data_IF_483547427707
#
_entry.id   IF_483547427707
#
_cell.length_a   1.000
_cell.length_b   1.000
_cell.length_c   1.000
_cell.angle_alpha   90.00
_cell.angle_beta   90.00
_cell.angle_gamma   90.00
#
_symmetry.space_group_name_H-M   'P 1'
#
loop_
_entity.id
_entity.type
_entity.pdbx_description
1 polymer ?
#
# COMPACT_ATOMS: atom_id res chain seq x y z
N UNK A 1 36.11 15.78 -7.97
CA UNK A 1 34.73 15.87 -7.42
C UNK A 1 34.65 15.88 -5.47
N UNK A 2 34.21 16.90 -4.92
CA UNK A 2 34.73 16.43 -3.69
C UNK A 2 33.96 15.27 -2.85
N UNK A 3 35.42 14.84 -2.01
CA UNK A 3 34.65 13.70 -1.21
C UNK A 3 33.95 13.97 0.12
N UNK A 4 33.85 15.92 -0.24
CA UNK A 4 32.63 16.20 1.39
C UNK A 4 31.60 16.24 1.29
N UNK A 5 30.77 14.99 2.35
CA UNK A 5 29.44 15.13 2.13
C UNK A 5 28.79 16.41 2.42
N UNK A 6 27.61 17.09 2.36
CA UNK A 6 26.89 18.08 2.57
C UNK A 6 25.34 17.71 2.98
N UNK A 7 25.97 18.11 4.32
CA UNK A 7 24.73 17.95 5.46
C UNK A 7 23.50 18.64 4.52
N UNK A 8 22.17 18.25 4.47
CA UNK A 8 21.11 19.29 3.72
C UNK A 8 19.76 19.68 5.15
N UNK A 9 20.57 19.11 6.49
CA UNK A 9 19.94 19.20 7.53
C UNK A 9 19.71 21.10 8.21
N UNK A 10 20.33 22.13 7.33
CA UNK A 10 20.19 23.26 7.32
C UNK A 10 20.34 24.11 6.41
N UNK A 11 19.25 25.39 5.97
CA UNK A 11 19.30 26.61 4.70
C UNK A 11 21.33 26.49 4.54
N UNK A 12 21.39 26.06 3.48
CA UNK A 12 22.27 26.95 2.64
C UNK A 12 22.56 28.37 2.78
N UNK A 13 23.26 29.00 3.27
CA UNK A 13 23.01 30.54 3.14
C UNK A 13 23.56 30.84 1.73
N UNK A 14 23.64 30.22 0.96
CA UNK A 14 23.60 30.49 -0.88
C UNK A 14 22.57 30.31 -1.22
N UNK A 15 21.44 29.99 -0.54
CA UNK A 15 20.23 29.58 -1.71
C UNK A 15 19.48 31.27 -2.12
N UNK A 16 20.03 32.55 -1.68
CA UNK A 16 19.07 33.34 -2.00
C UNK A 16 18.48 34.13 -3.43
N UNK A 17 19.80 32.96 -4.52
CA UNK A 17 19.19 33.33 -5.73
C UNK A 17 19.08 32.02 -6.53
N UNK A 18 18.19 30.68 -6.07
CA UNK A 18 17.41 29.81 -6.78
C UNK A 18 16.17 29.81 -6.98
N UNK A 19 15.54 29.76 -7.83
CA UNK A 19 14.19 29.47 -8.25
C UNK A 19 13.63 28.52 -7.02
N UNK A 20 12.58 29.03 -5.97
CA UNK A 20 12.11 27.75 -5.41
C UNK A 20 11.62 26.34 -5.85
N UNK A 21 12.19 25.14 -5.97
CA UNK A 21 11.42 23.64 -6.31
C UNK A 21 10.18 23.89 -5.55
N UNK A 22 9.89 24.52 -5.06
CA UNK A 22 8.71 24.68 -4.04
C UNK A 22 7.44 23.84 -4.96
N UNK A 23 6.37 22.46 -4.20
CA UNK A 23 5.68 21.74 -4.99
C UNK A 23 4.17 22.27 -4.26
N UNK A 24 3.87 22.53 -5.17
CA UNK A 24 2.66 23.18 -4.36
C UNK A 24 1.81 22.25 -4.98
N UNK A 25 1.31 21.43 -3.31
CA UNK A 25 0.89 19.92 -3.77
C UNK A 25 -0.62 20.39 -3.65
N UNK A 26 -1.55 19.43 -4.22
CA UNK A 26 -3.00 19.48 -4.65
C UNK A 26 -3.00 20.57 -6.06
N UNK A 27 -2.11 21.06 -6.32
CA UNK A 27 -2.29 21.93 -7.62
C UNK A 27 -3.01 21.09 -9.11
N UNK A 28 -4.18 20.97 -9.55
CA UNK A 28 -4.85 20.19 -10.80
C UNK A 28 -3.73 20.37 -12.06
N UNK A 29 -3.07 20.73 -12.48
CA UNK A 29 -2.04 20.40 -13.73
C UNK A 29 -0.87 20.31 -12.91
N UNK A 30 0.13 19.46 -13.58
CA UNK A 30 1.20 19.20 -12.91
C UNK A 30 2.21 20.42 -13.25
N UNK A 31 2.17 20.95 -14.49
CA UNK A 31 3.03 22.44 -14.42
C UNK A 31 3.09 23.38 -13.62
N UNK A 32 1.23 23.15 -12.57
CA UNK A 32 1.45 24.80 -11.75
C UNK A 32 2.46 23.58 -9.90
N UNK A 33 2.03 22.44 -10.07
CA UNK A 33 2.20 21.38 -9.17
C UNK A 33 3.68 21.51 -8.77
N UNK A 34 4.39 21.41 -9.82
CA UNK A 34 5.96 20.77 -9.78
C UNK A 34 6.10 19.34 -9.76
N UNK A 35 7.77 19.00 -10.15
CA UNK A 35 7.72 17.55 -9.81
C UNK A 35 8.00 17.22 -8.29
N UNK A 36 8.11 15.63 -8.06
CA UNK A 36 9.13 15.42 -7.10
C UNK A 36 10.24 15.41 -7.09
N UNK A 37 11.01 16.25 -6.63
CA UNK A 37 12.66 15.93 -6.39
C UNK A 37 13.19 15.87 -5.10
N UNK A 38 13.78 14.44 -5.25
CA UNK A 38 14.52 13.61 -4.14
C UNK A 38 16.16 13.88 -4.52
N UNK A 39 16.61 14.48 -5.28
CA UNK A 39 17.73 14.27 -5.71
C UNK A 39 18.93 13.95 -4.97
N UNK A 40 19.90 13.41 -5.07
CA UNK A 40 20.93 12.62 -4.44
C UNK A 40 22.39 13.15 -4.75
N UNK A 41 22.36 13.88 -6.07
CA UNK A 41 23.78 14.59 -6.80
C UNK A 41 23.64 16.13 -6.76
N UNK A 42 22.31 16.58 -6.41
CA UNK A 42 22.61 17.89 -6.15
C UNK A 42 21.39 18.32 -5.59
N UNK A 43 21.71 18.14 -4.22
CA UNK A 43 20.77 18.54 -2.77
C UNK A 43 20.10 19.63 -2.69
N UNK A 44 20.67 20.98 -3.86
CA UNK A 44 19.96 22.30 -3.84
C UNK A 44 18.82 22.05 -4.30
N UNK A 45 18.36 21.08 -5.50
CA UNK A 45 17.45 20.67 -5.86
C UNK A 45 16.28 20.49 -5.26
N UNK A 46 16.17 19.83 -4.43
CA UNK A 46 16.03 19.54 -3.09
C UNK A 46 14.38 20.06 -2.82
N UNK A 47 13.43 19.08 -2.73
CA UNK A 47 11.86 19.49 -2.36
C UNK A 47 11.76 18.65 -1.50
N UNK A 48 11.73 17.66 -1.18
CA UNK A 48 11.47 16.54 -0.46
C UNK A 48 12.73 15.57 0.37
N UNK A 49 12.04 15.49 1.31
CA UNK A 49 12.91 14.48 2.52
C UNK A 49 12.79 13.19 1.83
N UNK A 50 13.94 12.37 2.34
CA UNK A 50 14.51 11.36 1.93
C UNK A 50 14.92 11.06 0.50
N UNK A 51 14.42 9.74 -0.62
CA UNK A 51 15.03 9.33 -1.87
C UNK A 51 13.79 8.72 -2.22
N UNK A 52 14.25 8.83 -3.71
CA UNK A 52 13.07 7.83 -4.84
C UNK A 52 13.61 6.70 -4.66
N UNK A 53 12.65 5.53 -4.66
CA UNK A 53 12.59 4.08 -3.89
C UNK A 53 13.60 3.86 -3.04
N UNK A 54 12.64 4.42 -1.86
CA UNK A 54 13.41 4.55 -0.14
C UNK A 54 13.90 3.21 -0.08
N UNK A 55 12.41 2.27 0.00
CA UNK A 55 12.56 0.82 0.61
C UNK A 55 13.84 -0.22 0.15
N UNK A 56 14.44 0.82 -1.32
CA UNK A 56 15.62 0.25 -1.71
C UNK A 56 17.08 1.21 -1.78
N UNK A 57 16.74 2.34 -0.86
CA UNK A 57 17.85 3.02 -1.28
C UNK A 57 19.56 2.50 -0.10
N UNK A 58 19.37 1.69 1.00
CA UNK A 58 20.48 1.25 1.42
C UNK A 58 20.59 -0.11 0.44
N UNK A 59 20.26 -1.12 -0.19
CA UNK A 59 20.85 -1.30 -1.18
C UNK A 59 21.87 -0.74 -2.26
N UNK A 60 21.08 0.59 -3.23
CA UNK A 60 21.72 1.40 -3.44
C UNK A 60 22.45 1.57 -3.26
N UNK A 61 22.42 2.32 -2.21
CA UNK A 61 24.14 2.44 -1.35
C UNK A 61 25.04 1.60 -1.36
N UNK A 62 24.96 0.63 -1.12
CA UNK A 62 25.66 -0.76 -1.25
C UNK A 62 26.73 -0.73 -2.55
N UNK A 63 25.60 -0.51 -3.67
CA UNK A 63 25.70 -0.74 -5.06
C UNK A 63 26.76 0.19 -5.04
N UNK A 64 26.63 1.15 -5.08
CA UNK A 64 27.45 2.48 -4.92
C UNK A 64 28.73 2.11 -4.94
N UNK A 65 29.10 1.86 -3.46
CA UNK A 65 30.38 1.54 -2.51
C UNK A 65 31.08 0.20 -2.62
N UNK A 66 30.25 -0.68 -3.66
CA UNK A 66 30.62 -1.36 -4.04
C UNK A 66 31.82 -1.75 -5.74
N UNK A 67 31.19 -0.19 -5.89
CA UNK A 67 31.38 0.19 -7.80
C UNK A 67 30.69 -0.85 -8.95
N UNK A 68 29.48 -0.83 -8.23
CA UNK A 68 28.53 -1.82 -9.00
C UNK A 68 27.21 -1.06 -9.88
N UNK A 69 27.57 0.24 -9.31
CA UNK A 69 26.37 1.44 -9.56
C UNK A 69 27.38 2.71 -9.53
N UNK A 70 27.21 3.49 -10.50
CA UNK A 70 27.85 5.01 -10.35
C UNK A 70 27.24 5.81 -9.70
N UNK A 71 27.80 6.37 -8.63
CA UNK A 71 26.87 7.65 -7.99
C UNK A 71 26.50 8.56 -8.09
N UNK A 72 26.44 8.62 -9.32
CA UNK A 72 26.36 9.93 -10.22
C UNK A 72 25.42 9.19 -11.73
N UNK A 73 24.75 7.99 -11.11
CA UNK A 73 23.97 7.63 -11.93
C UNK A 73 22.51 7.58 -12.75
N UNK A 74 22.08 8.28 -14.22
CA UNK A 74 21.11 8.85 -14.24
C UNK A 74 20.63 7.31 -14.78
N UNK A 75 19.48 7.35 -14.56
CA UNK A 75 18.57 6.23 -15.20
C UNK A 75 18.09 6.74 -16.10
N UNK A 76 17.88 5.92 -17.56
CA UNK A 76 17.08 6.12 -19.01
C UNK A 76 16.01 5.63 -18.91
N UNK A 77 15.11 6.83 -18.97
CA UNK A 77 13.61 6.47 -18.70
C UNK A 77 12.93 6.07 -20.42
N UNK A 78 13.96 6.20 -21.69
CA UNK A 78 13.29 5.96 -22.70
C UNK A 78 12.56 4.60 -23.39
N UNK A 79 11.06 4.42 -23.61
CA UNK A 79 10.24 3.49 -23.69
C UNK A 79 9.59 2.91 -22.88
N UNK A 80 10.05 3.70 -21.02
CA UNK A 80 9.66 3.20 -19.98
C UNK A 80 7.68 4.25 -19.19
N UNK A 81 7.19 4.12 -20.61
CA UNK A 81 5.82 4.94 -20.74
C UNK A 81 5.05 3.89 -19.91
N UNK A 82 4.24 4.42 -19.31
CA UNK A 82 3.22 3.71 -18.23
C UNK A 82 2.25 2.92 -19.90
N UNK A 83 1.87 1.28 -19.52
CA UNK A 83 0.92 0.85 -20.76
C UNK A 83 -0.23 0.83 -20.46
N UNK A 84 -0.84 1.81 -19.76
CA UNK A 84 -2.10 2.29 -19.72
C UNK A 84 -2.09 4.24 -19.12
N UNK A 85 -2.80 4.81 -19.25
CA UNK A 85 -2.63 6.25 -18.71
C UNK A 85 -4.30 6.48 -17.83
N UNK A 86 -3.69 6.71 -16.69
CA UNK A 86 -4.31 6.73 -15.19
C UNK A 86 -4.89 7.61 -15.36
N UNK A 87 -6.09 8.75 -15.35
CA UNK A 87 -6.41 10.03 -15.06
C UNK A 87 -6.01 11.19 -16.08
N UNK A 88 -6.10 12.44 -15.47
CA UNK A 88 -6.17 13.00 -14.43
C UNK A 88 -7.67 12.95 -13.82
N UNK A 89 -8.24 12.80 -12.64
CA UNK A 89 -8.90 12.23 -11.88
C UNK A 89 -9.11 14.00 -10.98
N UNK A 90 -10.44 14.36 -11.05
CA UNK A 90 -10.61 15.87 -10.23
C UNK A 90 -9.92 15.70 -8.69
N UNK A 91 -9.83 14.13 -8.22
CA UNK A 91 -9.42 14.05 -6.90
C UNK A 91 -7.98 14.50 -6.56
N UNK A 92 -7.34 14.33 -7.67
CA UNK A 92 -5.66 14.82 -7.58
C UNK A 92 -5.35 16.27 -7.50
N UNK A 93 -6.65 17.22 -7.30
CA UNK A 93 -6.59 18.58 -7.60
C UNK A 93 -7.03 18.90 -6.06
N UNK A 94 -7.62 17.73 -5.06
CA UNK A 94 -7.58 17.69 -4.06
C UNK A 94 -6.60 17.54 -2.71
N UNK A 95 -5.83 18.56 -2.17
CA UNK A 95 -4.80 18.06 -1.23
C UNK A 95 -5.34 17.49 0.08
N UNK A 96 -6.09 17.11 0.24
CA UNK A 96 -7.43 16.20 1.11
C UNK A 96 -7.58 14.91 0.72
N UNK A 97 -7.11 14.54 -0.48
CA UNK A 97 -7.65 13.40 -0.99
C UNK A 97 -6.67 12.38 -1.48
N UNK A 98 -5.25 12.98 -1.54
CA UNK A 98 -4.47 12.08 -1.60
C UNK A 98 -3.00 12.68 -0.96
N UNK A 99 -2.93 11.74 -0.09
CA UNK A 99 -1.55 12.28 0.95
C UNK A 99 0.00 11.36 1.25
N UNK A 100 -0.78 10.37 0.31
CA UNK A 100 -0.05 8.79 0.73
C UNK A 100 1.00 8.50 -0.20
N UNK A 101 1.07 9.13 -1.52
CA UNK A 101 1.82 9.32 -2.59
C UNK A 101 1.67 10.06 -3.50
N UNK A 102 2.20 10.00 -4.94
CA UNK A 102 2.49 11.17 -5.82
C UNK A 102 1.35 10.79 -7.28
N UNK A 103 0.26 11.23 -6.89
CA UNK A 103 -0.67 10.73 -8.58
C UNK A 103 0.05 11.26 -9.70
N UNK A 104 1.06 12.01 -9.89
CA UNK A 104 1.22 12.17 -11.47
C UNK A 104 2.72 11.10 -11.42
N UNK A 105 3.02 10.15 -10.54
CA UNK A 105 4.45 9.41 -10.39
C UNK A 105 4.01 8.93 -11.81
N UNK A 106 3.33 8.13 -12.13
CA UNK A 106 3.51 7.46 -13.70
C UNK A 106 3.79 8.27 -14.77
N UNK A 107 3.17 9.45 -14.64
CA UNK A 107 3.54 10.45 -15.71
C UNK A 107 4.92 11.51 -15.77
N UNK A 108 5.70 11.27 -14.84
CA UNK A 108 6.77 11.98 -14.13
C UNK A 108 8.04 11.99 -15.29
N UNK A 109 8.48 11.19 -15.99
CA UNK A 109 9.15 11.47 -16.93
C UNK A 109 8.64 11.91 -18.20
N UNK A 110 7.97 11.76 -18.63
CA UNK A 110 7.02 12.83 -20.05
C UNK A 110 6.80 13.93 -19.56
N UNK A 111 5.63 14.47 -18.65
CA UNK A 111 5.41 15.29 -18.00
C UNK A 111 6.46 16.02 -17.29
N UNK A 112 7.50 15.48 -17.13
CA UNK A 112 8.50 16.78 -16.69
C UNK A 112 9.84 16.56 -17.52
N UNK A 113 9.37 16.34 -18.56
CA UNK A 113 11.00 15.98 -19.63
C UNK A 113 11.70 17.09 -19.73
N UNK A 114 11.31 18.42 -19.64
CA UNK A 114 12.28 19.71 -19.70
C UNK A 114 13.03 19.93 -18.92
N UNK A 115 12.18 19.53 -17.68
CA UNK A 115 13.09 20.13 -16.40
C UNK A 115 14.41 19.09 -16.01
N UNK A 116 13.85 17.46 -16.57
CA UNK A 116 14.86 16.56 -16.90
C UNK A 116 16.32 16.83 -17.66
N UNK A 117 15.91 17.26 -18.95
CA UNK A 117 16.34 17.70 -19.79
C UNK A 117 17.73 18.91 -19.41
N UNK A 118 16.91 19.75 -18.55
CA UNK A 118 17.55 20.86 -17.80
C UNK A 118 18.65 20.64 -16.60
N UNK A 119 18.85 18.95 -16.11
CA UNK A 119 19.17 18.15 -15.31
C UNK A 119 18.93 18.61 -13.63
N UNK A 120 17.90 18.22 -13.81
CA UNK A 120 16.67 17.77 -12.79
C UNK A 120 16.72 16.45 -12.49
N UNK A 121 17.15 16.16 -11.50
CA UNK A 121 16.70 14.55 -11.35
C UNK A 121 15.29 13.89 -10.93
N UNK A 122 14.71 13.56 -11.59
CA UNK A 122 13.10 13.78 -11.29
C UNK A 122 12.79 12.35 -12.11
N UNK A 123 12.64 11.42 -11.10
CA UNK A 123 12.11 10.23 -10.94
C UNK A 123 10.50 9.69 -10.82
N UNK A 124 9.89 8.70 -11.79
CA UNK A 124 9.31 8.21 -12.02
C UNK A 124 8.62 7.25 -10.21
N UNK A 125 7.65 7.54 -9.37
CA UNK A 125 7.31 6.97 -8.27
C UNK A 125 5.95 6.06 -8.20
N UNK A 126 5.22 5.74 -9.88
CA UNK A 126 4.46 4.74 -10.07
C UNK A 126 4.75 4.59 -11.36
N UNK A 127 4.92 3.17 -11.61
CA UNK A 127 5.09 1.99 -13.06
C UNK A 127 3.90 1.45 -13.28
N UNK A 128 3.36 1.60 -14.12
CA UNK A 128 2.24 0.59 -14.58
C UNK A 128 2.30 -0.03 -15.97
N UNK A 129 2.29 -1.48 -15.94
CA UNK A 129 2.53 -2.58 -17.25
C UNK A 129 1.40 -3.50 -17.13
N UNK A 130 1.07 -4.23 -17.96
CA UNK A 130 0.13 -4.84 -18.49
C UNK A 130 1.07 -6.69 -18.10
N UNK A 131 0.20 -7.63 -17.15
CA UNK A 131 0.88 -9.23 -17.50
C UNK A 131 -0.53 -9.77 -17.45
N UNK A 132 -0.43 -11.21 -17.17
CA UNK A 132 -0.76 -12.33 -16.84
C UNK A 132 -0.41 -12.89 -14.98
N UNK A 133 -1.33 -13.17 -14.84
CA UNK A 133 -1.62 -13.77 -13.37
C UNK A 133 -1.83 -15.46 -13.55
N UNK A 134 -1.11 -16.48 -12.99
CA UNK A 134 -1.52 -17.73 -12.80
C UNK A 134 -1.06 -18.54 -11.22
N UNK A 135 -2.78 -18.89 -10.70
CA UNK A 135 -2.61 -19.15 -9.18
C UNK A 135 -3.33 -20.50 -9.52
N UNK A 136 -2.28 -21.46 -8.19
CA UNK A 136 -3.32 -22.83 -8.10
C UNK A 136 -4.70 -22.71 -7.64
N UNK A 137 -4.95 -21.48 -6.68
CA UNK A 137 -6.63 -21.65 -6.63
C UNK A 137 -7.04 -21.02 -7.70
N UNK A 138 -6.79 -20.35 -8.84
CA UNK A 138 -7.64 -20.16 -9.98
C UNK A 138 -8.42 -21.63 -10.76
N UNK A 139 -7.33 -22.62 -10.76
CA UNK A 139 -7.71 -23.28 -11.85
C UNK A 139 -8.15 -24.20 -10.58
N UNK A 140 -8.41 -24.17 -9.51
CA UNK A 140 -9.62 -25.03 -8.03
C UNK A 140 -10.67 -24.18 -8.48
N UNK A 141 -10.90 -22.77 -8.33
CA UNK A 141 -11.77 -22.41 -9.04
C UNK A 141 -12.63 -22.83 -9.99
N UNK A 142 -11.83 -22.80 -10.70
CA UNK A 142 -12.16 -23.49 -12.63
C UNK A 142 -13.07 -24.37 -12.54
N UNK A 143 -11.83 -25.62 -11.38
CA UNK A 143 -12.48 -27.19 -11.35
C UNK A 143 -13.75 -27.25 -10.52
N UNK A 144 -13.98 -26.28 -9.68
CA UNK A 144 -14.82 -26.33 -8.72
C UNK A 144 -15.92 -25.51 -9.38
N UNK A 145 -16.35 -25.40 -10.99
CA UNK A 145 -16.94 -24.08 -11.61
C UNK A 145 -17.19 -22.77 -11.13
N UNK A 146 -16.51 -22.35 -10.33
CA UNK A 146 -16.78 -20.91 -9.29
C UNK A 146 -16.84 -19.77 -10.29
N UNK A 147 -15.23 -20.06 -11.05
CA UNK A 147 -15.26 -19.68 -11.80
C UNK A 147 -15.01 -19.87 -13.46
N UNK A 148 -15.53 -19.06 -14.68
CA UNK A 148 -15.82 -20.24 -15.63
C UNK A 148 -14.54 -19.02 -16.79
N UNK A 149 -14.16 -19.67 -17.52
CA UNK A 149 -12.88 -18.75 -18.40
C UNK A 149 -13.74 -18.13 -19.53
N UNK A 150 -13.46 -16.89 -20.33
CA UNK A 150 -13.64 -16.05 -21.14
C UNK A 150 -13.31 -16.08 -22.11
N UNK A 151 -11.75 -16.25 -22.16
CA UNK A 151 -10.88 -16.43 -23.45
C UNK A 151 -10.29 -14.58 -23.26
N UNK A 152 -11.01 -14.04 -22.41
CA UNK A 152 -10.82 -12.42 -22.49
C UNK A 152 -10.08 -11.95 -21.35
N UNK A 153 -10.90 -12.07 -19.90
CA UNK A 153 -10.29 -11.90 -18.48
C UNK A 153 -9.66 -13.47 -18.06
N UNK A 154 -9.99 -13.80 -17.84
CA UNK A 154 -9.46 -15.91 -17.80
C UNK A 154 -9.59 -16.44 -18.43
N UNK A 155 -8.43 -16.97 -19.03
CA UNK A 155 -8.05 -18.28 -19.88
C UNK A 155 -8.22 -19.61 -19.49
N UNK A 156 -8.49 -20.70 -20.43
CA UNK A 156 -8.34 -22.01 -20.30
C UNK A 156 -7.20 -22.60 -19.12
N UNK A 157 -6.21 -21.89 -19.45
CA UNK A 157 -5.17 -22.13 -18.49
C UNK A 157 -4.67 -22.29 -17.15
N UNK A 158 -6.04 -20.91 -16.79
CA UNK A 158 -5.72 -20.20 -15.66
C UNK A 158 -5.32 -18.75 -15.99
N UNK A 159 -4.98 -18.61 -16.51
CA UNK A 159 -3.93 -17.29 -17.19
C UNK A 159 -5.56 -16.16 -16.45
N UNK A 160 -5.05 -15.48 -15.67
CA UNK A 160 -5.71 -13.83 -15.91
C UNK A 160 -4.87 -12.45 -16.48
N UNK A 161 -5.85 -12.28 -17.40
CA UNK A 161 -4.92 -10.61 -17.71
C UNK A 161 -5.01 -9.54 -16.88
N UNK A 162 -4.27 -9.15 -16.18
CA UNK A 162 -3.93 -7.82 -15.21
C UNK A 162 -3.58 -6.58 -15.83
N UNK A 163 -3.83 -5.55 -15.50
CA UNK A 163 -3.14 -4.13 -15.51
C UNK A 163 -2.30 -3.95 -13.51
N UNK A 164 -1.14 -3.56 -14.04
CA UNK A 164 -0.42 -3.97 -12.83
C UNK A 164 -0.01 -2.10 -12.49
N UNK A 165 0.05 -1.79 -11.16
CA UNK A 165 0.71 -0.73 -11.36
C UNK A 165 1.72 -0.43 -9.42
N UNK A 166 2.90 -0.36 -9.42
CA UNK A 166 3.61 -0.62 -8.40
C UNK A 166 3.73 0.44 -8.15
N UNK A 167 3.19 1.41 -7.05
CA UNK A 167 3.62 2.72 -6.16
C UNK A 167 4.07 2.67 -5.28
N UNK A 168 5.32 3.88 -5.11
CA UNK A 168 6.27 3.86 -3.94
C UNK A 168 5.85 4.86 -3.87
N UNK A 169 5.98 5.02 -2.07
CA UNK A 169 4.72 6.24 -0.69
C UNK A 169 5.44 7.54 -1.01
N UNK A 170 5.22 8.42 -1.19
CA UNK A 170 5.00 9.68 -1.71
C UNK A 170 3.99 10.53 -0.37
N UNK A 171 4.78 10.98 0.57
CA UNK A 171 4.12 11.83 1.71
C UNK A 171 3.64 13.12 1.94
N UNK A 172 2.40 13.94 1.73
CA UNK A 172 2.43 15.03 2.33
C UNK A 172 2.59 15.47 3.73
N UNK A 173 3.23 15.92 4.31
CA UNK A 173 3.47 15.72 5.81
C UNK A 173 2.31 16.86 6.19
N UNK A 174 2.10 18.01 5.79
CA UNK A 174 0.72 18.63 6.41
C UNK A 174 -0.66 17.79 6.22
N UNK A 175 -1.13 17.08 4.77
CA UNK A 175 -2.38 16.23 4.31
C UNK A 175 -2.30 15.16 6.13
N UNK A 176 -1.31 13.95 6.06
CA UNK A 176 -1.31 13.32 6.75
C UNK A 176 -1.31 13.49 7.80
N UNK A 177 -0.85 15.03 8.51
CA UNK A 177 -0.58 15.04 9.71
C UNK A 177 -2.48 15.45 10.03
N UNK A 178 -3.08 16.17 9.10
CA UNK A 178 -4.26 16.49 9.33
C UNK A 178 -5.23 14.83 9.26
N UNK A 179 -4.93 13.82 8.27
CA UNK A 179 -5.45 13.15 8.26
C UNK A 179 -5.56 12.09 9.77
N UNK A 180 -4.39 12.08 10.24
CA UNK A 180 -4.16 11.57 11.82
C UNK A 180 -4.55 12.36 12.77
N UNK A 181 -5.37 13.53 12.75
CA UNK A 181 -5.44 14.62 13.61
C UNK A 181 -4.68 15.03 14.53
N UNK A 182 -3.42 15.16 13.94
CA UNK A 182 -1.91 15.20 14.76
C UNK A 182 -1.25 16.39 14.49
N UNK A 183 -0.60 17.32 15.40
CA UNK A 183 -0.04 18.27 14.83
C UNK A 183 1.26 18.32 13.59
N UNK A 184 1.45 18.92 12.74
CA UNK A 184 2.42 18.69 11.61
C UNK A 184 4.07 18.09 12.34
N UNK A 185 4.51 19.16 13.40
CA UNK A 185 5.63 19.34 14.12
C UNK A 185 6.09 18.13 14.96
N UNK A 186 4.99 17.45 15.73
CA UNK A 186 4.72 16.41 16.41
C UNK A 186 5.18 15.32 15.37
N UNK A 187 4.41 14.91 14.56
CA UNK A 187 4.65 13.80 13.23
C UNK A 187 6.19 13.53 12.91
N UNK A 188 6.48 15.23 12.44
CA UNK A 188 7.54 15.33 12.02
C UNK A 188 8.93 14.74 13.18
N UNK A 189 8.32 15.16 14.44
CA UNK A 189 9.38 14.54 15.90
C UNK A 189 9.42 13.37 15.41
N UNK A 190 8.40 12.62 15.59
CA UNK A 190 7.98 11.31 16.00
C UNK A 190 8.63 10.43 14.81
N UNK A 191 8.84 10.71 13.35
CA UNK A 191 8.72 10.25 12.89
C UNK A 191 10.66 10.50 12.57
N UNK A 192 11.00 11.34 13.10
CA UNK A 192 12.63 11.64 13.25
C UNK A 192 13.12 10.67 14.46
N UNK A 193 12.48 10.53 15.48
CA UNK A 193 13.04 9.80 16.45
C UNK A 193 12.78 8.17 16.59
N UNK A 194 11.83 7.78 15.98
CA UNK A 194 11.31 6.44 15.70
C UNK A 194 11.79 5.97 14.71
N UNK A 195 12.87 6.86 13.54
CA UNK A 195 13.71 6.34 13.00
C UNK A 195 15.06 6.43 12.94
N UNK A 196 15.61 6.40 14.74
CA UNK A 196 16.90 6.73 15.31
C UNK A 196 17.28 8.09 14.72
N UNK A 197 17.11 8.98 14.26
CA UNK A 197 17.40 9.91 13.89
C UNK A 197 17.68 10.23 12.63
N UNK A 198 17.08 9.35 11.42
CA UNK A 198 17.61 9.31 10.34
C UNK A 198 16.40 10.82 9.83
N UNK A 199 16.72 11.68 8.75
CA UNK A 199 16.38 12.48 8.03
C UNK A 199 16.37 13.58 8.75
N UNK A 200 17.56 14.61 9.45
CA UNK A 200 17.29 15.44 10.02
C UNK A 200 16.58 16.97 9.75
N UNK A 201 15.90 16.99 8.12
CA UNK A 201 15.80 17.28 7.59
C UNK A 201 13.99 17.53 8.08
N UNK A 202 13.47 16.31 8.69
CA UNK A 202 12.49 16.40 9.19
C UNK A 202 11.56 17.41 10.71
N UNK A 203 12.76 17.95 11.27
CA UNK A 203 13.02 18.92 12.34
C UNK A 203 13.57 19.90 11.90
N UNK A 204 14.70 20.11 11.05
CA UNK A 204 15.61 21.44 10.65
C UNK A 204 15.17 21.94 9.41
N UNK A 205 14.17 21.23 8.47
CA UNK A 205 13.75 21.71 7.02
C UNK A 205 11.90 22.09 7.13
N UNK A 206 11.30 23.03 7.82
CA UNK A 206 9.65 22.77 7.26
C UNK A 206 9.42 23.15 6.39
N UNK A 207 10.06 23.96 5.37
CA UNK A 207 9.97 24.24 4.19
C UNK A 207 9.73 22.49 3.34
N UNK A 208 9.95 21.64 3.58
CA UNK A 208 10.36 20.66 3.13
C UNK A 208 8.98 20.20 3.22
N UNK A 209 7.93 20.11 2.45
CA UNK A 209 6.35 19.70 3.08
C UNK A 209 6.43 17.76 2.23
N UNK A 210 7.30 17.37 1.75
CA UNK A 210 7.11 16.14 1.18
C UNK A 210 8.32 15.16 1.72
N UNK A 211 7.88 13.59 2.12
CA UNK A 211 8.66 12.71 2.95
C UNK A 211 8.32 11.92 1.89
N UNK A 212 9.48 10.73 1.52
CA UNK A 212 9.42 9.47 0.71
C UNK A 212 10.22 8.79 1.41
N UNK A 213 9.05 7.80 2.57
CA UNK A 213 9.38 7.15 3.86
C UNK A 213 10.11 6.00 3.28
N UNK A 214 11.02 5.31 3.81
CA UNK A 214 12.14 4.09 3.24
C UNK A 214 11.15 2.91 3.32
N UNK A 215 9.73 3.12 3.17
CA UNK A 215 8.84 1.76 3.65
C UNK A 215 8.55 0.76 2.39
N UNK A 216 8.24 -0.02 2.25
CA UNK A 216 7.20 -1.01 1.35
C UNK A 216 6.20 -0.28 0.83
N UNK A 217 6.10 -0.39 -0.40
CA UNK A 217 4.93 0.35 -1.32
C UNK A 217 3.70 -0.41 -1.59
N UNK A 218 2.82 -0.21 -2.53
CA UNK A 218 1.70 -1.44 -3.00
C UNK A 218 1.90 -1.50 -3.85
N UNK A 219 1.46 -2.53 -4.75
CA UNK A 219 0.97 -3.06 -5.70
C UNK A 219 -0.47 -3.30 -6.20
N UNK A 220 -1.31 -2.71 -7.20
CA UNK A 220 -2.45 -2.78 -7.90
C UNK A 220 -2.29 -3.97 -8.88
N UNK A 221 -3.23 -4.91 -8.72
CA UNK A 221 -3.62 -5.52 -10.13
C UNK A 221 -5.32 -5.38 -10.72
N UNK A 222 -5.17 -4.85 -11.74
CA UNK A 222 -6.78 -4.66 -12.31
C UNK A 222 -7.03 -5.81 -13.26
N UNK A 223 -8.30 -6.06 -12.80
CA UNK A 223 -8.96 -6.69 -14.01
C UNK A 223 -10.03 -6.33 -14.97
N UNK A 224 -9.63 -6.08 -15.91
CA UNK A 224 -10.86 -5.19 -16.58
C UNK A 224 -10.10 -4.20 -17.21
N UNK A 225 -11.07 -3.51 -17.90
CA UNK A 225 -10.24 -2.31 -18.42
C UNK A 225 -10.55 -0.86 -17.87
N UNK A 226 -8.71 -0.40 -16.92
CA UNK A 226 -8.70 0.02 -16.18
C UNK A 226 -9.34 1.46 -16.59
N UNK A 227 -9.04 2.03 -17.69
CA UNK A 227 -9.77 3.59 -18.28
C UNK A 227 -11.46 3.32 -18.02
N UNK A 228 -11.93 2.64 -17.33
CA UNK A 228 -13.48 2.29 -17.23
C UNK A 228 -13.39 3.25 -15.99
N UNK A 229 -12.11 2.84 -15.05
CA UNK A 229 -12.98 3.59 -13.67
C UNK A 229 -12.60 5.12 -13.17
N UNK A 230 -13.81 5.57 -12.45
CA UNK A 230 -13.33 6.95 -12.23
C UNK A 230 -15.08 7.00 -13.48
N UNK A 231 -15.78 6.71 -14.37
CA UNK A 231 -17.02 6.55 -14.46
C UNK A 231 -18.31 6.42 -13.54
N UNK A 232 -19.24 7.35 -13.50
CA UNK A 232 -20.35 6.78 -13.01
C UNK A 232 -20.88 5.34 -13.05
N UNK A 233 -21.24 5.00 -14.34
CA UNK A 233 -21.82 3.94 -14.86
C UNK A 233 -20.54 2.51 -14.61
N UNK A 234 -19.45 2.53 -14.13
CA UNK A 234 -18.41 1.57 -14.35
C UNK A 234 -18.82 0.76 -12.44
N UNK A 235 -19.06 -0.41 -12.53
CA UNK A 235 -18.91 -1.62 -11.29
C UNK A 235 -17.77 -1.76 -11.12
N UNK A 236 -17.44 -2.00 -9.51
CA UNK A 236 -16.29 -2.33 -9.43
C UNK A 236 -16.41 -2.95 -8.21
N UNK A 237 -15.43 -3.86 -7.95
CA UNK A 237 -15.25 -5.37 -7.04
C UNK A 237 -13.98 -4.68 -6.27
N UNK A 238 -13.52 -4.64 -5.14
CA UNK A 238 -12.70 -4.51 -4.75
C UNK A 238 -11.83 -5.38 -3.32
N UNK A 239 -10.56 -6.15 -3.44
CA UNK A 239 -10.04 -6.49 -2.08
C UNK A 239 -8.71 -5.54 -1.94
N UNK A 240 -8.72 -4.96 -0.53
CA UNK A 240 -7.25 -4.45 -0.10
C UNK A 240 -6.85 -5.18 0.52
N UNK A 241 -5.47 -5.92 0.39
CA UNK A 241 -4.68 -6.64 1.08
C UNK A 241 -3.42 -6.25 1.87
N UNK A 242 -3.24 -7.11 2.87
CA UNK A 242 -1.65 -6.45 3.49
C UNK A 242 -1.33 -7.32 3.82
N UNK A 243 0.03 -7.41 3.12
CA UNK A 243 0.90 -8.68 3.26
C UNK A 243 0.91 -9.38 4.28
N UNK A 244 1.19 -10.71 3.71
CA UNK A 244 1.48 -11.45 4.79
C UNK A 244 2.46 -13.07 4.40
N UNK A 245 3.21 -12.65 4.15
CA UNK A 245 4.51 -13.53 3.69
C UNK A 245 3.90 -15.02 3.79
N UNK A 246 4.39 -15.79 5.09
CA UNK A 246 4.34 -17.22 5.13
C UNK A 246 2.76 -17.30 5.11
N UNK A 247 1.85 -16.78 4.79
CA UNK A 247 0.20 -17.39 4.43
C UNK A 247 0.31 -17.10 2.52
N UNK A 248 0.70 -15.62 2.23
CA UNK A 248 0.77 -15.27 0.63
C UNK A 248 1.13 -16.10 -0.71
N UNK A 249 3.14 -16.38 0.00
CA UNK A 249 3.91 -17.47 -0.35
C UNK A 249 3.61 -18.87 -0.42
N UNK A 250 3.83 -18.93 1.39
CA UNK A 250 4.04 -20.48 1.29
C UNK A 250 2.37 -21.34 2.03
N UNK A 251 1.54 -20.74 2.06
CA UNK A 251 0.36 -21.32 2.43
C UNK A 251 0.45 -21.54 3.73
N UNK A 252 0.67 -20.84 4.71
CA UNK A 252 0.40 -21.13 6.05
C UNK A 252 -0.95 -20.79 6.62
N UNK A 253 -1.28 -22.10 7.71
CA UNK A 253 -2.73 -22.39 7.87
C UNK A 253 -3.57 -21.81 9.30
N UNK A 254 -2.65 -20.83 9.44
CA UNK A 254 -2.51 -20.53 11.02
C UNK A 254 -3.30 -19.14 10.81
N UNK A 255 -3.62 -18.69 9.26
CA UNK A 255 -4.40 -17.37 9.56
C UNK A 255 -5.14 -17.41 7.79
N UNK A 256 -6.07 -16.57 8.27
CA UNK A 256 -7.13 -16.26 6.41
C UNK A 256 -6.30 -15.85 5.49
N UNK A 257 -4.99 -14.75 5.45
CA UNK A 257 -4.18 -14.51 4.50
C UNK A 257 -4.94 -14.47 3.07
N UNK A 258 -4.07 -15.68 3.00
CA UNK A 258 -4.22 -15.78 1.37
C UNK A 258 -5.23 -16.93 0.87
N UNK A 259 -6.10 -17.77 1.82
CA UNK A 259 -7.41 -17.84 1.31
C UNK A 259 -8.65 -16.66 0.66
N UNK A 260 -8.37 -15.66 2.04
CA UNK A 260 -9.13 -14.31 1.45
C UNK A 260 -8.55 -13.17 0.00
N UNK A 261 -7.02 -13.36 0.17
CA UNK A 261 -6.55 -12.86 -1.22
C UNK A 261 -6.84 -13.42 -2.71
N UNK A 262 -6.87 -14.83 -2.31
CA UNK A 262 -7.37 -15.88 -3.38
C UNK A 262 -9.06 -15.35 -3.93
N UNK A 263 -10.02 -15.02 -2.97
CA UNK A 263 -11.43 -15.24 -2.82
C UNK A 263 -11.56 -14.08 -3.25
N UNK A 264 -10.65 -12.68 -3.18
CA UNK A 264 -10.72 -11.71 -3.63
C UNK A 264 -10.85 -10.92 -4.64
N UNK A 265 -9.49 -12.56 -5.46
CA UNK A 265 -9.20 -12.43 -7.06
C UNK A 265 -11.04 -13.02 -7.90
N UNK A 266 -11.30 -14.09 -7.27
CA UNK A 266 -12.30 -14.57 -7.78
C UNK A 266 -13.52 -13.73 -8.14
N UNK A 267 -13.75 -12.89 -6.83
CA UNK A 267 -14.47 -11.66 -6.79
C UNK A 267 -13.93 -10.67 -7.96
N UNK A 268 -13.11 -10.22 -7.68
CA UNK A 268 -12.56 -9.17 -8.79
C UNK A 268 -12.66 -9.79 -10.42
N UNK A 269 -12.53 -11.31 -10.45
CA UNK A 269 -12.24 -11.32 -11.63
C UNK A 269 -14.31 -11.72 -12.41
N UNK A 270 -14.65 -12.30 -11.58
CA UNK A 270 -16.41 -12.03 -11.90
C UNK A 270 -17.07 -10.72 -11.98
N UNK A 271 -16.43 -9.59 -11.42
CA UNK A 271 -16.81 -8.47 -11.87
C UNK A 271 -16.11 -7.88 -13.16
N UNK A 272 -15.22 -8.15 -13.54
CA UNK A 272 -14.39 -7.72 -15.08
C UNK A 272 -15.26 -8.50 -16.25
N UNK A 273 -15.45 -9.30 -15.63
CA UNK A 273 -16.33 -10.48 -16.74
C UNK A 273 -17.91 -10.18 -16.95
N UNK A 274 -18.14 -9.50 -16.16
CA UNK A 274 -19.45 -8.79 -15.74
C UNK A 274 -19.19 -7.25 -16.75
N UNK A 275 -18.16 -6.78 -17.26
CA UNK A 275 -18.28 -5.53 -18.08
C UNK A 275 -17.61 -4.76 -16.81
N UNK A 276 -17.02 -4.86 -15.49
CA UNK A 276 -17.32 -3.88 -14.20
C UNK A 276 -15.52 -3.81 -14.68
N UNK A 277 -15.20 -3.54 -13.35
CA UNK A 277 -13.58 -3.79 -13.25
C UNK A 277 -13.18 -4.08 -11.59
N UNK A 278 -12.56 -4.93 -11.71
CA UNK A 278 -12.11 -6.10 -10.58
C UNK A 278 -10.39 -5.16 -10.16
N UNK A 279 -10.26 -4.60 -8.88
CA UNK A 279 -9.04 -4.22 -7.79
C UNK A 279 -8.90 -4.92 -7.17
N UNK A 280 -7.28 -5.29 -7.21
CA UNK A 280 -6.78 -5.81 -5.77
C UNK A 280 -5.55 -4.82 -5.71
N UNK A 281 -5.63 -4.30 -4.44
CA UNK A 281 -4.39 -3.89 -3.56
C UNK A 281 -3.81 -4.58 -2.86
N UNK A 282 -2.26 -4.57 -3.07
CA UNK A 282 -1.96 -5.39 -2.37
C UNK A 282 -0.57 -4.01 -1.86
N UNK A 283 -0.75 -4.09 -0.13
CA UNK A 283 -0.07 -3.29 0.37
C UNK A 283 1.39 -4.19 1.32
N UNK A 284 2.15 -3.86 1.21
CA UNK A 284 3.46 -4.06 1.94
C UNK A 284 3.40 -3.98 3.05
N UNK A 285 2.72 -4.47 3.75
CA UNK A 285 2.48 -3.90 5.38
C UNK A 285 2.54 -5.04 6.35
N UNK A 286 3.87 -6.27 6.04
CA UNK A 286 3.74 -7.32 6.96
C UNK A 286 3.50 -7.41 8.59
N UNK A 287 2.44 -8.49 9.25
CA UNK A 287 2.23 -8.38 10.32
C UNK A 287 1.76 -7.08 11.08
N UNK A 288 0.54 -6.75 10.15
CA UNK A 288 -0.15 -5.47 11.47
C UNK A 288 0.95 -4.11 10.59
N UNK A 289 2.19 -4.01 10.13
CA UNK A 289 3.13 -2.93 10.51
C UNK A 289 4.05 -3.47 11.37
N UNK A 290 3.86 -4.49 11.78
CA UNK A 290 5.05 -5.10 13.09
C UNK A 290 5.91 -5.65 12.58
N UNK A 291 6.44 -6.07 11.25
CA UNK A 291 6.96 -7.10 11.07
C UNK A 291 7.47 -8.38 11.51
N UNK A 292 7.87 -9.45 10.47
CA UNK A 292 7.77 -10.86 10.49
C UNK A 292 8.15 -11.19 11.93
N UNK A 293 9.48 -10.63 12.56
CA UNK A 293 10.32 -10.96 13.70
C UNK A 293 9.00 -10.97 14.99
N UNK A 294 7.96 -9.73 14.91
CA UNK A 294 7.08 -9.89 16.18
C UNK A 294 6.29 -10.66 16.00
N UNK A 295 5.62 -10.74 14.50
CA UNK A 295 4.60 -11.64 14.36
C UNK A 295 4.76 -13.13 14.86
N UNK A 296 6.21 -13.47 14.84
CA UNK A 296 6.17 -15.25 15.10
C UNK A 296 6.43 -15.23 16.67
N UNK A 297 6.72 -13.80 16.93
CA UNK A 297 7.31 -13.87 18.40
C UNK A 297 5.87 -13.48 19.05
N UNK A 298 4.55 -13.36 18.48
CA UNK A 298 3.47 -13.07 18.88
C UNK A 298 2.86 -14.89 18.71
N UNK A 299 3.07 -14.97 17.74
CA UNK A 299 2.37 -16.62 17.29
C UNK A 299 3.13 -17.86 18.74
N UNK A 300 4.65 -17.03 19.21
CA UNK A 300 4.93 -18.23 19.47
C UNK A 300 4.38 -17.86 21.46
N UNK A 301 3.75 -16.64 21.75
CA UNK A 301 3.51 -16.40 22.81
C UNK A 301 2.26 -16.73 23.11
N UNK A 302 1.19 -16.74 21.65
CA UNK A 302 -0.20 -17.36 22.01
C UNK A 302 0.07 -18.84 22.09
N UNK A 303 1.05 -19.29 21.40
CA UNK A 303 0.68 -21.38 21.36
C UNK A 303 1.43 -21.66 23.25
N UNK A 304 2.78 -20.67 23.69
CA UNK A 304 3.02 -21.14 25.18
C UNK A 304 2.09 -20.75 26.29
N UNK A 305 1.20 -19.71 25.55
CA UNK A 305 0.29 -19.36 27.13
C UNK A 305 -0.16 -20.59 27.61
N UNK A 306 -0.67 -20.21 29.11
CA UNK A 306 -1.71 -21.42 30.00
C UNK A 306 -2.99 -21.50 29.30
N UNK A 307 -3.35 -22.68 28.89
CA UNK A 307 -4.43 -22.54 28.16
C UNK A 307 -4.60 -22.67 26.34
N UNK A 308 -3.70 -22.64 25.95
CA UNK A 308 -3.41 -22.75 24.95
C UNK A 308 -3.44 -21.14 23.84
N UNK A 309 -3.52 -21.38 22.25
CA UNK A 309 -3.99 -20.55 21.45
C UNK A 309 -5.62 -20.21 21.26
N UNK A 310 -5.50 -19.13 21.70
CA UNK A 310 -7.28 -18.76 22.21
C UNK A 310 -8.05 -17.89 21.77
N UNK A 311 -8.74 -17.50 21.32
CA UNK A 311 -9.19 -16.48 20.53
C UNK A 311 -9.63 -15.37 21.28
N UNK A 312 -10.08 -15.56 22.60
CA UNK A 312 -10.31 -14.60 23.75
C UNK A 312 -9.01 -13.94 23.88
N UNK A 313 -7.72 -14.16 23.99
CA UNK A 313 -6.40 -13.92 24.10
C UNK A 313 -5.32 -13.39 23.45
N UNK A 314 -6.53 -13.67 21.67
CA UNK A 314 -5.81 -13.39 20.42
C UNK A 314 -4.41 -11.77 20.55
N UNK A 315 -5.47 -10.93 21.00
CA UNK A 315 -5.19 -9.04 21.08
C UNK A 315 -4.14 -8.80 22.07
N UNK A 316 -4.57 -9.91 23.15
CA UNK A 316 -3.99 -9.09 24.35
C UNK A 316 -2.71 -9.56 24.29
N UNK A 317 -2.17 -10.89 23.32
CA UNK A 317 -0.64 -11.29 23.18
C UNK A 317 0.17 -10.45 22.12
N UNK A 318 -0.39 -9.56 21.22
CA UNK A 318 -0.07 -9.03 20.23
C UNK A 318 0.27 -7.31 21.28
N UNK A 319 -0.46 -6.78 21.72
CA UNK A 319 -0.46 -6.13 22.80
C UNK A 319 0.62 -6.16 23.91
N UNK A 320 0.90 -7.30 24.43
CA UNK A 320 1.55 -7.51 25.48
C UNK A 320 3.01 -7.59 24.82
N UNK A 321 3.12 -8.05 23.83
CA UNK A 321 4.50 -8.10 23.24
C UNK A 321 5.09 -7.11 22.31
N UNK A 322 3.82 -6.08 21.60
CA UNK A 322 4.01 -5.49 20.52
C UNK A 322 3.58 -3.97 21.13
N UNK A 323 3.52 -3.59 22.19
CA UNK A 323 3.04 -2.58 22.85
C UNK A 323 1.36 -1.74 22.19
N UNK A 324 1.25 -2.55 21.46
CA UNK A 324 -0.25 -2.19 20.43
C UNK A 324 -1.03 -3.70 19.88
N UNK A 325 -2.05 -3.31 19.08
CA UNK A 325 -2.50 -4.61 18.26
C UNK A 325 -2.50 -4.18 16.85
N UNK A 326 -2.57 -3.10 16.24
CA UNK A 326 -2.12 -2.82 15.06
C UNK A 326 -1.44 -1.52 15.08
N UNK A 327 -0.49 -1.27 14.03
CA UNK A 327 0.40 -0.23 13.27
C UNK A 327 -0.11 0.06 12.37
N UNK A 328 -1.04 -0.19 11.45
CA UNK A 328 -1.41 0.04 9.84
C UNK A 328 -1.86 1.45 10.15
N UNK A 329 -1.68 2.43 8.99
CA UNK A 329 -2.12 3.43 8.58
C UNK A 329 -3.28 3.21 7.57
N UNK A 330 -4.94 2.90 8.11
CA UNK A 330 -5.53 2.14 7.03
C UNK A 330 -6.21 3.53 6.46
N UNK A 331 -6.35 4.57 7.30
CA UNK A 331 -6.55 6.06 6.93
C UNK A 331 -6.49 6.38 5.67
N UNK A 332 -4.79 6.13 5.16
CA UNK A 332 -4.29 6.01 3.79
C UNK A 332 -4.60 5.14 2.73
N UNK A 333 -5.94 4.22 2.98
CA UNK A 333 -5.59 3.18 2.20
C UNK A 333 -6.80 3.93 1.08
N UNK A 334 -7.76 4.83 1.64
CA UNK A 334 -8.40 5.53 0.88
C UNK A 334 -8.18 6.13 -0.62
N UNK A 335 -6.49 6.80 -0.70
CA UNK A 335 -5.65 7.53 -1.12
C UNK A 335 -5.99 6.91 -2.88
N UNK A 336 -5.05 5.66 -2.97
CA UNK A 336 -5.35 4.84 -3.84
C UNK A 336 -6.70 5.23 -4.76
N UNK A 337 -7.94 4.75 -4.44
CA UNK A 337 -8.92 4.73 -5.09
C UNK A 337 -9.32 6.18 -5.39
N UNK A 338 -9.08 7.07 -4.52
CA UNK A 338 -9.12 8.62 -5.58
C UNK A 338 -8.37 8.62 -6.47
N UNK A 339 -7.02 8.16 -6.37
CA UNK A 339 -6.37 8.33 -7.45
C UNK A 339 -6.73 7.60 -8.58
N UNK A 340 -7.91 6.82 -8.69
CA UNK A 340 -8.03 5.60 -9.88
C UNK A 340 -9.89 6.17 -10.15
N UNK A 341 -9.91 7.41 -9.52
CA UNK A 341 -11.22 8.41 -9.65
C UNK A 341 -12.36 7.69 -8.87
N UNK A 342 -12.06 6.98 -8.42
CA UNK A 342 -13.18 5.59 -7.67
C UNK A 342 -13.64 6.60 -6.82
N UNK A 343 -15.69 6.35 -6.40
CA UNK A 343 -16.23 7.14 -5.69
C UNK A 343 -17.16 6.35 -5.19
N UNK A 344 -17.47 4.82 -5.26
CA UNK A 344 -18.34 3.84 -5.04
C UNK A 344 -17.90 2.40 -5.29
N UNK A 345 -17.58 1.58 -4.26
CA UNK A 345 -17.18 0.26 -4.43
C UNK A 345 -18.42 -0.20 -4.35
N UNK A 346 -18.95 -0.92 -5.28
CA UNK A 346 -19.83 -1.95 -5.53
C UNK A 346 -20.02 -3.06 -4.67
N UNK A 347 -18.94 -4.58 -5.17
CA UNK A 347 -18.45 -5.58 -4.15
C UNK A 347 -17.17 -5.59 -3.41
N UNK A 348 -17.01 -5.43 -1.83
CA UNK A 348 -15.97 -5.23 -1.07
C UNK A 348 -15.24 -6.50 -0.83
N UNK A 349 -14.40 -7.47 -0.93
CA UNK A 349 -14.26 -8.10 -0.43
C UNK A 349 -13.39 -7.83 0.72
N UNK A 350 -14.25 -7.62 2.17
CA UNK A 350 -13.61 -7.34 3.31
C UNK A 350 -14.02 -7.59 4.56
N UNK A 351 -13.91 -8.10 5.51
CA UNK A 351 -14.85 -7.84 6.86
C UNK A 351 -14.24 -7.07 8.02
N UNK A 352 -13.01 -6.00 7.93
CA UNK A 352 -12.49 -5.37 8.06
C UNK A 352 -13.37 -3.79 8.57
N UNK A 353 -14.00 -3.43 9.44
CA UNK A 353 -14.71 -2.36 10.00
C UNK A 353 -13.33 -1.11 10.12
N UNK A 354 -12.28 -1.00 10.34
CA UNK A 354 -11.45 -0.05 10.41
C UNK A 354 -10.97 0.12 9.10
N UNK A 355 -11.08 -0.67 7.96
CA UNK A 355 -10.68 -0.19 6.34
C UNK A 355 -12.07 0.17 5.67
N UNK A 356 -13.65 -0.25 6.49
CA UNK A 356 -14.65 -0.08 6.04
C UNK A 356 -14.45 1.53 6.81
N UNK A 357 -14.10 1.82 7.53
CA UNK A 357 -14.62 3.54 8.38
C UNK A 357 -13.45 4.32 7.70
N UNK A 358 -12.39 4.09 7.23
CA UNK A 358 -11.39 4.61 6.34
C UNK A 358 -11.86 5.13 5.01
N UNK A 359 -12.70 4.09 4.57
CA UNK A 359 -13.18 4.47 2.87
C UNK A 359 -14.33 5.40 3.43
N UNK A 360 -15.46 4.92 3.79
CA UNK A 360 -16.57 6.31 4.29
C UNK A 360 -16.31 7.20 4.79
N UNK A 361 -15.12 7.39 5.80
CA UNK A 361 -14.86 8.90 5.92
C UNK A 361 -14.12 9.91 5.20
N UNK A 362 -13.49 9.09 3.67
CA UNK A 362 -12.99 9.40 2.80
C UNK A 362 -14.06 10.10 1.89
N UNK A 363 -15.47 9.08 2.00
CA UNK A 363 -16.36 9.85 1.11
C UNK A 363 -16.27 8.39 -0.34
N UNK A 364 -15.50 7.66 -0.36
CA UNK A 364 -15.90 6.29 -0.66
C UNK A 364 -17.07 4.86 -0.04
N UNK A 365 -18.36 5.28 -1.70
CA UNK A 365 -19.31 4.50 -0.91
C UNK A 365 -19.25 2.63 -1.23
N UNK A 366 -19.75 1.86 -0.04
CA UNK A 366 -19.15 0.21 0.04
C UNK A 366 -20.50 0.02 -0.11
N UNK A 367 -21.35 -0.75 -1.37
CA UNK A 367 -22.59 -1.08 -1.29
C UNK A 367 -22.34 -2.38 -0.68
N UNK A 368 -21.61 -3.14 -1.10
CA UNK A 368 -21.85 -4.66 -0.83
C UNK A 368 -20.48 -5.32 -0.04
N UNK A 369 -20.23 -5.77 0.87
CA UNK A 369 -19.22 -6.30 1.86
C UNK A 369 -19.07 -7.42 1.79
N UNK A 370 -18.11 -8.56 1.00
CA UNK A 370 -18.17 -9.46 0.81
C UNK A 370 -17.21 -10.47 2.09
N UNK A 371 -18.32 -11.07 2.80
CA UNK A 371 -17.20 -12.26 3.68
C UNK A 371 -16.48 -13.46 2.81
N UNK A 372 -15.72 -13.96 3.39
CA UNK A 372 -15.19 -14.93 2.92
C UNK A 372 -15.91 -16.50 3.28
N UNK A 373 -15.70 -17.24 2.29
CA UNK A 373 -16.74 -18.54 2.65
C UNK A 373 -16.18 -19.62 3.02
N UNK A 374 -16.94 -19.88 4.10
CA UNK A 374 -16.67 -20.94 5.19
C UNK A 374 -15.88 -21.73 4.99
N UNK A 375 -16.27 -22.52 3.76
CA UNK A 375 -15.12 -23.71 3.58
C UNK A 375 -13.84 -23.43 2.68
N UNK A 376 -13.51 -22.08 2.91
CA UNK A 376 -12.53 -21.83 2.55
C UNK A 376 -11.39 -21.09 3.56
N UNK A 377 -11.85 -21.03 4.90
CA UNK A 377 -11.75 -20.76 6.00
C UNK A 377 -10.12 -21.96 6.60
N UNK A 378 -8.84 -21.80 7.04
CA UNK A 378 -8.27 -23.25 7.37
C UNK A 378 -8.86 -23.47 8.73
N UNK A 379 -9.06 -24.83 9.40
CA UNK A 379 -9.23 -25.25 10.19
C UNK A 379 -8.56 -23.99 11.80
N UNK A 380 -6.94 -24.53 11.54
CA UNK A 380 -6.49 -23.75 12.35
C UNK A 380 -6.78 -21.74 12.65
N UNK A 381 -6.68 -21.57 11.32
CA UNK A 381 -7.50 -19.64 11.13
C UNK A 381 -8.75 -19.68 12.04
N UNK A 382 -9.62 -20.52 12.60
CA UNK A 382 -10.67 -20.26 12.65
C UNK A 382 -10.77 -19.63 13.92
N UNK A 383 -9.79 -19.84 14.86
CA UNK A 383 -9.12 -19.13 16.35
C UNK A 383 -9.25 -17.39 15.60
N UNK A 384 -8.35 -17.23 14.20
CA UNK A 384 -8.48 -16.15 14.41
C UNK A 384 -9.65 -15.47 13.46
N UNK A 385 -10.26 -15.74 13.01
CA UNK A 385 -11.88 -16.00 12.55
C UNK A 385 -12.63 -15.00 13.99
N UNK A 386 -12.77 -16.25 14.50
CA UNK A 386 -13.61 -15.64 15.85
C UNK A 386 -12.87 -14.85 16.43
N UNK A 387 -11.71 -14.45 16.98
CA UNK A 387 -11.12 -13.65 17.46
C UNK A 387 -11.52 -11.59 16.83
N UNK A 388 -11.18 -11.98 15.40
CA UNK A 388 -12.02 -10.72 14.59
C UNK A 388 -13.33 -10.22 14.87
N UNK A 389 -14.23 -11.88 14.73
CA UNK A 389 -15.52 -11.29 14.76
C UNK A 389 -16.25 -10.74 16.37
N UNK A 390 -15.19 -11.30 17.23
CA UNK A 390 -15.55 -10.93 18.79
C UNK A 390 -14.89 -9.86 18.75
N UNK A 391 -13.77 -8.81 18.12
CA UNK A 391 -13.22 -7.44 17.97
C UNK A 391 -14.34 -6.75 17.36
N UNK A 392 -15.40 -7.27 17.01
CA UNK A 392 -16.52 -6.24 16.23
C UNK A 392 -15.94 -6.23 14.44
N UNK A 393 -15.14 -7.43 13.95
CA UNK A 393 -15.35 -7.39 12.25
C UNK A 393 -16.79 -8.15 11.80
N UNK A 394 -16.89 -7.41 10.63
CA UNK A 394 -18.04 -7.86 9.89
C UNK A 394 -18.17 -9.16 9.44
N UNK A 395 -19.49 -9.53 10.47
CA UNK A 395 -19.73 -11.01 9.69
C UNK A 395 -21.06 -11.00 9.22
N UNK A 396 -21.84 -12.21 8.23
CA UNK A 396 -22.83 -12.16 8.24
C UNK A 396 -23.63 -12.94 9.19
N UNK A 397 -23.59 -13.52 10.13
CA UNK A 397 -24.44 -14.16 10.99
C UNK A 397 -24.19 -13.55 12.65
N UNK A 398 -25.05 -13.94 13.55
CA UNK A 398 -25.34 -13.42 14.98
C UNK A 398 -23.63 -13.44 15.75
N UNK A 399 -23.51 -12.66 16.17
CA UNK A 399 -22.21 -12.23 17.52
C UNK A 399 -22.14 -13.89 18.20
N UNK A 400 -21.01 -14.33 18.39
CA UNK A 400 -20.46 -15.34 18.64
C UNK A 400 -20.29 -14.89 19.84
N UNK A 401 -20.46 -16.00 20.89
CA UNK A 401 -21.03 -15.93 22.50
C UNK A 401 -19.12 -16.08 23.21
N UNK A 402 -19.03 -15.57 24.29
CA UNK A 402 -17.73 -15.50 25.19
C UNK A 402 -17.49 -16.76 25.28
N UNK A 403 -18.80 -17.80 25.41
CA UNK A 403 -18.27 -19.26 26.01
C UNK A 403 -17.77 -20.23 24.66
N UNK A 404 -18.50 -19.61 23.65
CA UNK A 404 -17.77 -20.19 22.22
C UNK A 404 -16.54 -19.96 21.61
N UNK A 405 -16.20 -18.54 22.20
CA UNK A 405 -14.60 -17.97 22.07
C UNK A 405 -13.52 -18.85 22.49
N UNK A 406 -13.94 -19.29 23.87
CA UNK A 406 -12.87 -19.69 24.94
C UNK A 406 -13.00 -21.62 24.23
N UNK A 407 -13.90 -21.99 23.71
CA UNK A 407 -13.91 -22.92 22.86
C UNK A 407 -13.04 -23.66 21.62
N UNK A 408 -12.57 -22.51 20.98
CA UNK A 408 -11.67 -22.35 19.78
C UNK A 408 -10.32 -22.27 20.15
N UNK A 409 -9.32 -23.86 19.94
CA UNK A 409 -8.11 -24.04 20.19
C UNK A 409 -7.14 -24.27 19.23
N UNK A 410 -6.05 -23.17 19.05
CA UNK A 410 -4.87 -23.83 17.88
C UNK A 410 -4.20 -24.38 18.20
N UNK A 411 -3.64 -25.24 17.68
CA UNK A 411 -2.51 -26.37 17.50
C UNK A 411 -1.51 -25.85 18.72
N UNK A 412 -0.99 -27.22 19.01
CA UNK A 412 0.29 -26.73 19.85
C UNK A 412 1.57 -26.99 19.22
N UNK A 413 2.50 -26.26 20.00
CA UNK A 413 3.62 -26.34 19.61
C UNK A 413 4.98 -27.71 19.04
N UNK A 414 4.69 -28.34 18.01
CA UNK A 414 5.24 -29.65 17.50
C UNK A 414 4.51 -30.59 16.79
N UNK A 415 3.58 -29.90 16.51
CA UNK A 415 1.99 -30.39 15.40
C UNK A 415 1.71 -29.94 14.41
#
# INVERSE_FOLDING_TARGET
MSDHIVLTSHHSQSSKEQPSNEIHWGAESPEIRGPIIASLTTPQHRNAIGTHSGAYAIYRALAVASGTLDRDHRPDFTNTAPAELIGPHPQWGDPDKIVSFDPYGHMAPAVFAKQSAAGIDIRPSIAVTKAHINMPELKEAMSAGRLKPDGEILFENGDVRVTKAAIDPVWYLPGLAKRFNINESALRRHLFEQTGGMFPELVTRFDLKVFLPPIGGMTLYCFGEISALGKEVTRVACRVHDECNGSDVFGSDICTCRPYLAHGIEVCIEMAQQGGVGLVVYNRKEGRALGEVTKFLVYNARKRQVGGDRAETYFARTECVAGVQDMRFQELMPDVFHWLGIKRIDRWASMSNMKHGALTAQGIEVVERVPIPDELIPADARVEMDAKVAAGYFAAGAPVSIEELAMAKGRELGV
#
